data_IF_038959632142
#
_entry.id   IF_038959632142
#
_cell.length_a   1.000
_cell.length_b   1.000
_cell.length_c   1.000
_cell.angle_alpha   90.00
_cell.angle_beta   90.00
_cell.angle_gamma   90.00
#
_symmetry.space_group_name_H-M   'P 1'
#
loop_
_entity.id
_entity.type
_entity.pdbx_description
1 polymer ?
#
# COMPACT_ATOMS: atom_id res chain seq x y z
N UNK A 1 -10.83 3.89 -11.40
CA UNK A 1 -10.48 3.57 -12.44
C UNK A 1 -10.59 2.34 -13.42
N UNK A 2 -9.46 2.53 -14.63
CA UNK A 2 -9.36 1.50 -15.43
C UNK A 2 -9.38 0.03 -15.09
N UNK A 3 -9.82 -0.73 -15.77
CA UNK A 3 -9.21 -2.43 -15.10
C UNK A 3 -8.26 -2.98 -16.15
N UNK A 4 -7.89 -2.30 -17.54
CA UNK A 4 -6.91 -2.80 -18.29
C UNK A 4 -6.55 -1.86 -18.81
N UNK A 5 -5.42 -1.83 -19.55
CA UNK A 5 -4.71 -1.07 -20.81
C UNK A 5 -3.67 -0.36 -19.99
N UNK A 6 -3.53 -0.02 -18.56
CA UNK A 6 -2.72 0.77 -17.34
C UNK A 6 -1.58 0.44 -17.61
N UNK A 7 -0.36 1.10 -17.52
CA UNK A 7 1.12 1.36 -16.83
C UNK A 7 0.95 1.40 -15.28
N UNK A 8 1.04 0.04 -14.32
CA UNK A 8 1.08 0.17 -12.88
C UNK A 8 2.50 0.41 -12.47
N UNK A 9 2.80 1.02 -11.53
CA UNK A 9 3.86 1.34 -10.67
C UNK A 9 3.24 0.38 -9.08
N UNK A 10 4.06 -0.45 -8.58
CA UNK A 10 3.75 -1.17 -7.71
C UNK A 10 4.85 -1.25 -6.62
N UNK A 11 4.85 -0.37 -5.38
CA UNK A 11 6.06 -0.41 -4.45
C UNK A 11 5.80 -1.78 -3.55
N UNK A 12 6.79 -2.46 -3.30
CA UNK A 12 6.91 -3.44 -2.34
C UNK A 12 6.25 -4.91 -3.24
N UNK A 13 6.46 -4.93 -4.09
CA UNK A 13 5.78 -5.86 -5.10
C UNK A 13 6.67 -7.02 -4.92
N UNK A 14 8.01 -6.98 -4.30
CA UNK A 14 8.37 -8.68 -4.45
C UNK A 14 7.52 -10.03 -3.49
N UNK A 15 6.89 -9.53 -2.68
CA UNK A 15 5.98 -10.49 -1.46
C UNK A 15 5.00 -9.65 -1.50
N UNK A 16 4.15 -10.74 -0.54
CA UNK A 16 2.76 -10.47 -0.02
C UNK A 16 1.81 -10.07 -0.82
N UNK A 17 1.15 -8.74 -0.33
CA UNK A 17 -0.03 -7.96 -1.48
C UNK A 17 0.68 -7.31 -2.56
N UNK A 18 1.33 -6.60 -2.73
CA UNK A 18 2.22 -6.29 -3.73
C UNK A 18 2.54 -7.33 -5.25
N UNK A 19 3.01 -8.25 -4.36
CA UNK A 19 3.20 -9.43 -5.52
C UNK A 19 1.95 -9.78 -6.01
N UNK A 20 0.82 -10.37 -4.98
CA UNK A 20 -0.62 -10.59 -5.73
C UNK A 20 -1.20 -10.01 -6.21
N UNK A 21 -1.13 -8.96 -5.89
CA UNK A 21 -1.65 -7.40 -6.91
C UNK A 21 -0.56 -7.45 -8.18
N UNK A 22 0.06 -7.47 -8.51
CA UNK A 22 0.94 -7.26 -9.23
C UNK A 22 0.10 -8.66 -10.63
N UNK A 23 0.76 -9.59 -10.45
CA UNK A 23 0.46 -10.79 -10.87
C UNK A 23 -1.14 -10.68 -11.06
N UNK A 24 -2.15 -10.19 -10.62
CA UNK A 24 -3.97 -10.03 -10.79
C UNK A 24 -4.07 -8.91 -11.58
N UNK A 25 -3.18 -7.92 -11.25
CA UNK A 25 -3.30 -6.74 -12.58
C UNK A 25 -3.21 -7.07 -13.78
N UNK A 26 -1.70 -7.96 -14.17
CA UNK A 26 -1.16 -8.47 -15.40
C UNK A 26 -2.04 -9.44 -16.32
N UNK A 27 -2.36 -10.21 -15.39
CA UNK A 27 -4.12 -11.17 -15.96
C UNK A 27 -4.71 -10.34 -16.34
N UNK A 28 -5.26 -8.98 -16.07
CA UNK A 28 -6.45 -8.00 -16.69
C UNK A 28 -5.59 -7.55 -18.06
N UNK A 29 -4.12 -7.36 -18.26
CA UNK A 29 -3.73 -7.03 -19.62
C UNK A 29 -3.19 -5.59 -18.98
N UNK A 30 -2.59 -5.20 -18.27
CA UNK A 30 -2.08 -4.40 -17.75
C UNK A 30 -0.43 -4.41 -17.87
N UNK A 31 0.17 -3.63 -18.05
CA UNK A 31 2.07 -3.34 -18.18
C UNK A 31 1.74 -3.10 -16.64
N UNK A 32 2.50 -3.78 -15.40
CA UNK A 32 2.83 -3.64 -14.25
C UNK A 32 4.81 -3.40 -13.86
N UNK A 33 5.11 -2.70 -12.84
CA UNK A 33 6.29 -2.39 -12.99
C UNK A 33 6.39 -2.56 -11.02
N UNK A 34 6.71 -4.08 -10.58
CA UNK A 34 7.36 -3.51 -9.35
C UNK A 34 8.71 -3.21 -8.87
N UNK A 35 8.60 -2.51 -7.65
CA UNK A 35 9.52 -2.05 -7.13
C UNK A 35 9.56 -2.37 -5.46
N UNK A 36 11.06 -2.50 -5.51
CA UNK A 36 11.24 -2.60 -4.05
C UNK A 36 13.06 -2.84 -3.57
N UNK A 37 13.46 -3.41 -2.21
CA UNK A 37 14.55 -3.61 -2.31
C UNK A 37 15.46 -4.60 -2.93
N UNK A 38 14.69 -5.34 -2.72
CA UNK A 38 15.54 -6.82 -3.07
C UNK A 38 15.16 -7.46 -4.64
N UNK A 39 16.05 -7.51 -5.46
CA UNK A 39 15.73 -7.55 -7.18
C UNK A 39 15.76 -9.08 -6.74
N UNK A 40 16.12 -10.34 -6.62
CA UNK A 40 15.73 -11.82 -6.64
C UNK A 40 14.15 -11.77 -6.05
N UNK A 41 13.69 -10.74 -5.51
CA UNK A 41 12.19 -11.20 -4.71
C UNK A 41 11.30 -10.23 -5.94
N UNK A 42 11.65 -9.34 -6.29
CA UNK A 42 11.38 -9.11 -7.53
C UNK A 42 11.20 -9.63 -9.06
N UNK A 43 11.89 -10.45 -9.16
CA UNK A 43 12.44 -11.51 -10.10
C UNK A 43 11.72 -12.80 -10.55
N UNK A 44 11.35 -12.94 -8.92
CA UNK A 44 10.35 -14.40 -8.69
C UNK A 44 8.84 -13.61 -8.56
N UNK A 45 8.66 -12.44 -8.80
CA UNK A 45 7.20 -11.82 -9.19
C UNK A 45 7.38 -11.76 -10.40
N UNK A 46 8.26 -11.51 -11.40
CA UNK A 46 7.97 -10.95 -12.53
C UNK A 46 8.00 -12.55 -13.10
N UNK A 47 8.44 -13.39 -12.38
CA UNK A 47 8.71 -14.75 -13.43
C UNK A 47 7.61 -15.99 -14.16
N UNK A 48 7.93 -15.44 -15.29
CA UNK A 48 6.20 -15.86 -16.24
C UNK A 48 5.33 -15.05 -16.66
N UNK A 49 5.87 -13.86 -16.21
CA UNK A 49 4.78 -12.66 -16.51
C UNK A 49 5.76 -12.00 -17.40
N UNK A 50 5.24 -11.87 -19.07
CA UNK A 50 5.76 -11.10 -19.69
C UNK A 50 5.84 -9.58 -19.60
N UNK A 51 4.84 -9.03 -19.23
CA UNK A 51 4.75 -7.44 -19.03
C UNK A 51 4.64 -7.21 -17.79
N UNK A 52 5.89 -8.25 -16.43
CA UNK A 52 5.85 -7.69 -15.42
C UNK A 52 7.43 -7.28 -15.32
N UNK A 53 7.81 -6.00 -14.62
CA UNK A 53 8.79 -5.18 -15.17
C UNK A 53 9.50 -5.19 -13.68
N UNK A 54 10.37 -5.47 -13.57
CA UNK A 54 11.34 -6.09 -12.15
C UNK A 54 12.21 -4.32 -12.03
N UNK A 55 12.51 -3.78 -10.98
CA UNK A 55 13.41 -2.86 -10.85
C UNK A 55 13.45 -1.87 -9.36
N UNK A 56 14.86 -1.86 -9.12
CA UNK A 56 15.31 -1.91 -7.71
C UNK A 56 14.65 -0.47 -7.12
N UNK A 57 14.08 -0.29 -5.81
CA UNK A 57 14.29 1.18 -5.41
C UNK A 57 14.07 0.99 -4.00
N UNK A 58 14.89 1.65 -3.35
CA UNK A 58 14.65 1.80 -1.70
C UNK A 58 13.53 2.94 -1.55
N UNK A 59 12.80 3.01 -0.87
CA UNK A 59 11.60 4.31 -0.98
C UNK A 59 11.97 5.09 0.81
N UNK A 60 12.94 4.84 1.59
CA UNK A 60 13.75 5.39 2.32
C UNK A 60 14.98 6.20 1.56
N UNK A 61 15.24 6.51 0.75
CA UNK A 61 16.33 6.81 -0.09
C UNK A 61 15.65 8.74 -0.37
N UNK A 62 15.61 9.57 -0.22
CA UNK A 62 14.95 10.89 -1.47
C UNK A 62 15.64 10.91 -2.33
N UNK A 63 17.04 10.44 -2.66
CA UNK A 63 17.73 10.82 -3.89
C UNK A 63 17.83 9.48 -4.71
N UNK A 64 17.49 8.30 -4.24
CA UNK A 64 17.13 7.39 -4.78
C UNK A 64 15.29 7.31 -5.73
N UNK A 65 14.79 7.63 -4.91
CA UNK A 65 13.36 7.95 -4.96
C UNK A 65 13.03 9.11 -6.57
N UNK A 66 14.30 10.29 -6.35
CA UNK A 66 13.94 11.38 -7.40
C UNK A 66 14.39 10.47 -8.51
N UNK A 67 15.93 9.59 -8.84
CA UNK A 67 16.53 8.68 -9.59
C UNK A 67 15.23 8.12 -10.62
N UNK A 68 15.17 7.46 -9.47
CA UNK A 68 14.17 6.27 -10.11
C UNK A 68 12.74 6.93 -10.94
N UNK A 69 12.15 7.82 -10.58
CA UNK A 69 10.77 8.72 -10.83
C UNK A 69 11.72 9.22 -11.96
N UNK A 70 12.49 9.55 -12.00
CA UNK A 70 13.25 10.04 -13.76
C UNK A 70 13.18 8.74 -14.79
N UNK A 71 14.46 7.88 -14.33
CA UNK A 71 14.24 6.96 -15.04
C UNK A 71 12.57 5.75 -15.57
N UNK A 72 11.71 5.85 -14.15
CA UNK A 72 10.79 5.03 -14.52
C UNK A 72 9.78 5.41 -15.42
N UNK A 73 9.92 7.11 -15.39
CA UNK A 73 9.20 7.95 -16.58
C UNK A 73 9.50 8.11 -18.16
N UNK A 74 10.86 7.77 -17.73
CA UNK A 74 11.83 7.76 -19.85
C UNK A 74 11.43 6.32 -20.08
N UNK A 75 11.31 5.45 -19.15
CA UNK A 75 11.24 3.65 -19.90
C UNK A 75 10.39 3.34 -19.75
N UNK A 76 9.07 4.14 -19.22
CA UNK A 76 7.57 3.73 -18.90
C UNK A 76 6.70 4.94 -19.34
N UNK A 77 6.73 5.71 -20.16
CA UNK A 77 5.94 6.91 -20.72
C UNK A 77 4.67 6.78 -20.02
N UNK A 78 4.34 5.75 -20.55
CA UNK A 78 2.46 5.48 -20.68
C UNK A 78 1.97 5.25 -19.21
N UNK A 79 2.65 5.63 -17.69
CA UNK A 79 2.61 5.09 -16.13
C UNK A 79 1.40 6.24 -15.97
N UNK A 80 0.41 5.70 -15.54
CA UNK A 80 -0.41 6.47 -15.29
C UNK A 80 -1.30 5.88 -14.01
N UNK A 81 -0.82 5.01 -12.82
CA UNK A 81 -1.07 4.37 -11.56
C UNK A 81 -0.34 4.12 -11.17
N UNK A 82 -0.29 4.45 -9.83
CA UNK A 82 0.98 4.34 -8.74
C UNK A 82 0.16 4.21 -7.18
N UNK A 83 1.02 2.53 -6.86
CA UNK A 83 0.53 1.66 -6.00
C UNK A 83 1.46 2.04 -4.70
N UNK A 84 1.40 3.07 -3.74
CA UNK A 84 2.41 3.22 -2.54
C UNK A 84 1.71 1.95 -1.37
N UNK A 85 2.43 0.98 -2.17
CA UNK A 85 2.13 -0.12 -1.09
C UNK A 85 3.37 -0.67 -0.63
N UNK A 86 4.88 -0.26 -0.44
CA UNK A 86 5.30 -0.62 0.51
C UNK A 86 5.73 -0.11 1.66
N UNK A 87 5.59 -1.31 3.05
CA UNK A 87 5.51 -0.74 4.58
C UNK A 87 6.26 -1.78 4.68
N UNK A 88 6.67 -1.45 6.24
CA UNK A 88 6.84 -2.15 7.21
C UNK A 88 6.33 -2.20 8.10
N UNK A 89 6.53 -2.96 9.49
CA UNK A 89 5.92 -3.18 10.81
C UNK A 89 6.68 -3.60 11.40
N UNK A 90 6.94 -3.36 12.48
CA UNK A 90 7.17 -3.91 13.81
C UNK A 90 6.49 -3.47 15.29
N UNK A 91 7.00 -4.66 16.01
CA UNK A 91 6.11 -4.65 17.27
C UNK A 91 7.07 -4.12 18.46
N UNK A 92 6.40 -3.23 19.18
CA UNK A 92 7.25 -2.46 19.65
C UNK A 92 6.19 -2.18 21.41
N UNK A 93 7.59 -2.23 22.53
CA UNK A 93 6.83 -1.62 23.84
C UNK A 93 7.42 -0.26 24.11
N UNK A 94 6.83 0.91 24.46
CA UNK A 94 6.14 1.86 24.64
C UNK A 94 6.27 2.43 26.24
N UNK A 95 6.19 1.58 26.76
CA UNK A 95 6.00 1.52 28.41
C UNK A 95 7.40 2.13 29.20
N UNK A 96 8.67 1.97 28.21
CA UNK A 96 10.11 1.81 29.38
C UNK A 96 10.68 2.92 27.65
N UNK A 97 11.38 3.92 27.82
CA UNK A 97 12.40 4.24 27.15
C UNK A 97 13.29 3.30 26.20
N UNK A 98 13.09 3.74 24.86
CA UNK A 98 13.60 2.50 24.13
C UNK A 98 14.29 3.02 22.52
N UNK A 99 15.20 2.25 21.95
CA UNK A 99 15.74 2.98 20.53
C UNK A 99 14.56 3.09 19.77
N UNK A 100 14.63 4.16 18.97
CA UNK A 100 13.50 4.59 18.20
C UNK A 100 14.11 4.12 16.36
N UNK A 101 14.70 3.42 16.30
CA UNK A 101 15.37 2.81 14.77
C UNK A 101 14.62 2.51 14.10
N UNK A 102 13.54 1.28 15.04
CA UNK A 102 12.23 0.82 13.92
C UNK A 102 11.14 1.55 13.77
N UNK A 103 11.48 2.66 14.48
CA UNK A 103 9.90 3.67 14.67
C UNK A 103 10.50 5.25 13.78
N UNK A 104 11.47 5.47 13.74
CA UNK A 104 11.97 6.23 12.58
C UNK A 104 12.14 5.21 11.09
N UNK A 105 11.95 4.15 11.14
CA UNK A 105 12.12 3.42 10.06
C UNK A 105 10.97 3.17 9.40
N UNK A 106 9.78 2.69 10.20
CA UNK A 106 8.46 3.42 9.84
C UNK A 106 7.65 4.37 9.49
N UNK A 107 8.14 5.45 10.11
CA UNK A 107 7.92 7.00 9.41
C UNK A 107 8.30 6.82 8.58
N UNK A 108 9.87 6.63 7.71
CA UNK A 108 10.64 6.61 6.89
C UNK A 108 10.03 6.27 5.75
N UNK A 109 9.50 5.00 5.60
CA UNK A 109 8.99 3.99 4.94
C UNK A 109 7.45 4.42 4.35
N UNK A 110 6.73 4.02 5.28
CA UNK A 110 5.18 3.98 5.48
C UNK A 110 4.18 5.42 5.22
N UNK A 111 5.02 6.35 5.88
CA UNK A 111 4.42 8.05 5.28
C UNK A 111 5.55 8.65 4.71
N UNK A 112 7.17 9.00 4.80
CA UNK A 112 7.71 9.47 4.19
C UNK A 112 7.93 9.25 2.66
N UNK A 113 8.02 7.83 2.12
CA UNK A 113 8.24 6.86 0.99
C UNK A 113 7.25 7.35 -0.14
N UNK A 114 5.58 7.14 0.63
CA UNK A 114 4.35 7.49 -0.30
C UNK A 114 4.13 8.37 -1.02
N UNK A 115 4.53 9.84 0.68
CA UNK A 115 4.91 11.04 -0.01
C UNK A 115 5.61 11.23 -1.18
N UNK A 116 6.65 11.17 -0.79
CA UNK A 116 8.16 11.35 -1.68
C UNK A 116 7.79 10.84 -3.01
N UNK A 117 7.45 9.44 -3.05
CA UNK A 117 7.36 9.08 -4.44
C UNK A 117 5.98 9.90 -5.41
N UNK A 118 4.78 10.32 -4.78
CA UNK A 118 3.86 10.57 -5.00
C UNK A 118 4.33 11.92 -5.88
N UNK A 119 5.22 13.14 -4.56
CA UNK A 119 5.50 14.32 -5.10
C UNK A 119 6.68 13.99 -6.54
N UNK A 120 7.56 13.23 -6.71
CA UNK A 120 8.23 12.74 -7.85
C UNK A 120 7.58 12.54 -9.21
N UNK A 121 6.17 12.38 -8.96
CA UNK A 121 5.76 11.41 -10.24
C UNK A 121 4.78 12.37 -10.63
N UNK A 122 3.85 13.33 -9.82
CA UNK A 122 2.65 14.02 -10.25
C UNK A 122 2.44 14.94 -11.05
N UNK A 123 3.87 15.44 -11.38
CA UNK A 123 3.90 16.39 -12.94
C UNK A 123 3.79 15.28 -13.99
N UNK A 124 4.27 14.28 -14.39
CA UNK A 124 4.19 12.89 -15.01
C UNK A 124 2.36 12.63 -14.99
N UNK A 125 2.01 12.14 -13.87
CA UNK A 125 0.81 11.47 -13.54
C UNK A 125 -0.65 12.69 -13.85
N UNK A 126 0.05 14.00 -13.98
CA UNK A 126 -1.10 15.13 -14.54
C UNK A 126 -1.17 15.27 -15.44
N UNK A 127 -0.39 14.54 -16.56
CA UNK A 127 -0.07 14.67 -17.95
C UNK A 127 -1.05 13.56 -18.61
N UNK A 128 -1.48 12.56 -17.84
CA UNK A 128 -2.92 11.22 -18.31
C UNK A 128 -3.67 11.85 -17.82
N UNK A 129 -4.34 11.57 -18.80
CA UNK A 129 -6.40 11.25 -18.39
C UNK A 129 -7.40 10.35 -17.40
N UNK A 130 -6.07 9.73 -17.26
CA UNK A 130 -6.84 8.57 -16.18
C UNK A 130 -5.54 7.87 -15.40
N UNK A 131 -5.17 9.03 -14.56
CA UNK A 131 -4.27 9.33 -14.01
C UNK A 131 -4.49 8.49 -12.36
N UNK A 132 -3.73 7.51 -11.30
CA UNK A 132 -4.55 6.92 -10.67
C UNK A 132 -3.65 6.65 -9.44
N UNK A 133 -3.89 7.07 -7.99
CA UNK A 133 -2.87 7.09 -7.16
C UNK A 133 -3.74 6.34 -6.25
N UNK A 134 -3.15 5.10 -5.49
CA UNK A 134 -3.42 4.27 -4.84
C UNK A 134 -2.60 3.82 -3.22
N UNK A 135 -3.08 4.73 -2.41
CA UNK A 135 -2.15 4.62 -1.19
C UNK A 135 -2.72 3.68 -0.47
N UNK A 136 -1.91 2.29 -0.33
CA UNK A 136 -2.13 1.49 0.87
C UNK A 136 -1.89 1.84 2.78
N UNK A 137 -3.02 1.78 2.79
CA UNK A 137 -3.57 2.00 4.47
C UNK A 137 -3.11 0.56 5.39
N UNK A 138 -4.33 0.81 6.40
CA UNK A 138 -4.50 -0.61 6.87
C UNK A 138 -5.62 0.12 8.03
N UNK A 139 -6.19 -1.61 8.01
CA UNK A 139 -7.54 -1.05 9.40
C UNK A 139 -7.28 -0.79 10.71
N UNK A 140 -5.50 -0.65 11.11
CA UNK A 140 -4.89 -0.33 11.70
C UNK A 140 -4.73 1.42 11.94
N UNK A 141 -4.76 1.81 10.68
CA UNK A 141 -5.42 3.72 10.34
C UNK A 141 -6.77 3.97 11.48
N UNK A 142 -7.75 3.23 11.59
CA UNK A 142 -9.20 3.41 11.92
C UNK A 142 -8.87 2.74 13.71
N UNK A 143 -8.47 2.26 14.02
CA UNK A 143 -8.16 0.77 15.22
C UNK A 143 -6.87 0.99 15.47
N UNK A 144 -5.98 1.80 16.37
CA UNK A 144 -4.23 1.32 17.02
C UNK A 144 -4.16 0.07 17.48
N UNK A 145 -2.74 -0.71 16.56
CA UNK A 145 -2.67 -1.87 17.84
C UNK A 145 -1.68 -1.53 18.47
N UNK A 146 -1.89 -1.47 19.92
CA UNK A 146 -0.93 -1.00 21.45
C UNK A 146 0.30 -1.64 20.96
N UNK A 147 0.45 -2.72 20.73
CA UNK A 147 2.23 -3.34 20.53
C UNK A 147 2.56 -3.11 18.83
N UNK A 148 1.75 -2.21 18.33
CA UNK A 148 2.67 -1.44 16.93
C UNK A 148 1.65 -0.06 17.24
N UNK A 149 2.53 0.94 17.57
CA UNK A 149 2.18 2.00 17.97
C UNK A 149 2.29 3.18 16.69
N UNK A 150 3.56 2.77 16.72
CA UNK A 150 4.08 3.87 15.57
C UNK A 150 3.73 3.52 14.02
N UNK A 151 3.23 1.90 13.94
CA UNK A 151 3.54 1.46 12.86
C UNK A 151 1.28 1.49 12.16
N UNK A 152 0.69 1.57 13.59
CA UNK A 152 -0.77 2.42 13.37
C UNK A 152 -0.51 3.92 13.13
N UNK A 153 0.30 4.51 13.99
CA UNK A 153 0.43 6.02 13.49
C UNK A 153 0.73 6.42 12.43
N UNK A 154 1.66 5.52 11.65
CA UNK A 154 1.74 5.94 10.59
C UNK A 154 0.96 5.94 9.13
N UNK A 155 0.12 4.56 9.44
CA UNK A 155 -0.89 4.44 8.58
C UNK A 155 -1.94 5.28 8.87
N UNK A 156 -2.40 5.83 9.73
CA UNK A 156 -3.54 7.03 10.16
C UNK A 156 -2.76 8.46 9.80
N UNK A 157 -1.68 8.68 9.76
CA UNK A 157 -1.21 9.62 9.18
C UNK A 157 -1.53 9.77 7.36
N UNK A 158 -0.87 8.11 6.97
CA UNK A 158 -0.88 7.92 5.24
C UNK A 158 -2.67 8.48 5.09
N UNK A 159 -3.77 7.58 5.89
CA UNK A 159 -4.85 7.90 5.76
C UNK A 159 -5.47 9.50 5.39
N UNK A 160 -4.74 10.13 6.32
CA UNK A 160 -5.42 11.55 6.75
C UNK A 160 -4.54 12.30 5.40
N UNK A 161 -3.42 12.01 4.74
CA UNK A 161 -2.96 12.72 3.88
C UNK A 161 -3.37 12.10 2.51
N UNK A 162 -3.84 10.90 2.33
CA UNK A 162 -4.97 10.40 1.68
C UNK A 162 -5.79 11.18 1.05
N UNK A 163 -6.93 11.46 2.11
CA UNK A 163 -8.31 12.53 2.05
C UNK A 163 -7.55 13.67 1.69
N UNK A 164 -6.43 14.25 1.78
CA UNK A 164 -6.03 15.79 1.66
C UNK A 164 -5.54 15.66 -0.08
N UNK A 165 -4.66 14.65 -0.39
CA UNK A 165 -4.47 14.54 -1.49
C UNK A 165 -5.53 14.40 -3.04
N UNK A 166 -6.67 13.06 -2.38
CA UNK A 166 -7.72 13.32 -3.14
C UNK A 166 -8.67 14.45 -3.63
N UNK A 167 -8.41 15.77 -2.05
CA UNK A 167 -9.28 16.49 -2.46
C UNK A 167 -8.82 17.82 -3.38
N UNK A 168 -7.23 17.80 -2.89
CA UNK A 168 -6.39 18.63 -4.05
C UNK A 168 -6.44 18.32 -5.60
N UNK A 169 -6.52 16.96 -5.79
CA UNK A 169 -6.04 16.54 -7.01
C UNK A 169 -7.83 15.86 -7.61
N UNK A 170 -8.91 16.39 -7.11
CA UNK A 170 -9.83 16.49 -7.42
C UNK A 170 -10.53 17.16 -8.79
N UNK A 171 -10.62 16.11 -9.84
CA UNK A 171 -10.71 16.23 -11.34
C UNK A 171 -9.71 16.56 -12.53
N UNK A 172 -8.36 15.85 -11.48
CA UNK A 172 -7.18 15.47 -12.45
C UNK A 172 -6.29 13.98 -12.00
N UNK A 173 -6.66 13.82 -11.10
CA UNK A 173 -6.34 12.25 -10.40
C UNK A 173 -7.23 11.76 -9.62
N UNK A 174 -7.58 10.30 -10.11
CA UNK A 174 -8.37 9.63 -8.90
C UNK A 174 -6.86 9.41 -7.89
N UNK A 175 -7.68 9.55 -6.43
CA UNK A 175 -6.85 9.17 -5.02
C UNK A 175 -7.63 7.46 -4.27
N UNK A 176 -7.17 6.67 -4.47
CA UNK A 176 -7.59 5.55 -3.53
C UNK A 176 -7.54 5.21 -2.78
N UNK A 177 -7.85 5.32 -1.78
CA UNK A 177 -7.38 4.55 -0.82
C UNK A 177 -7.76 2.60 -0.43
N UNK A 178 -6.18 1.84 -0.43
CA UNK A 178 -6.66 0.46 -0.43
C UNK A 178 -6.38 0.42 1.50
N UNK A 179 -7.38 -0.19 2.36
CA UNK A 179 -6.75 -0.28 3.40
C UNK A 179 -7.19 -1.99 3.96
N UNK A 180 -6.34 -2.63 4.03
CA UNK A 180 -6.03 -4.10 4.42
C UNK A 180 -6.35 -4.38 5.64
N UNK A 181 -6.90 -5.88 6.27
CA UNK A 181 -6.98 -5.77 7.58
C UNK A 181 -5.45 -6.26 7.59
N UNK A 182 -5.50 -7.64 8.98
CA UNK A 182 -4.60 -8.40 9.46
C UNK A 182 -4.31 -9.38 7.99
N UNK A 183 -3.53 -9.53 7.54
CA UNK A 183 -3.62 -10.43 5.76
C UNK A 183 -2.25 -11.37 6.30
N UNK A 184 -2.60 -12.83 5.93
CA UNK A 184 -1.15 -14.10 5.67
C UNK A 184 -0.14 -13.72 4.84
N UNK A 185 0.53 -12.71 5.57
CA UNK A 185 1.70 -12.19 4.91
C UNK A 185 2.99 -12.63 5.56
N UNK A 186 4.31 -12.42 5.10
CA UNK A 186 5.27 -12.05 5.75
C UNK A 186 5.80 -10.96 6.34
N UNK A 187 4.55 -9.93 6.29
CA UNK A 187 5.09 -8.30 6.62
C UNK A 187 5.54 -8.30 8.32
N UNK A 188 4.84 -9.26 9.28
CA UNK A 188 5.73 -9.66 10.27
C UNK A 188 6.39 -11.15 10.54
N UNK A 189 6.98 -11.77 11.52
CA UNK A 189 7.57 -13.26 11.22
C UNK A 189 6.49 -14.06 11.59
N UNK A 190 6.29 -15.06 11.02
CA UNK A 190 5.35 -15.92 11.02
C UNK A 190 3.78 -15.41 11.09
N UNK A 191 3.60 -14.28 10.27
CA UNK A 191 2.25 -13.49 10.48
C UNK A 191 1.16 -14.48 8.97
N UNK A 192 2.58 -15.17 7.88
CA UNK A 192 1.68 -16.10 7.17
C UNK A 192 0.85 -17.02 8.00
N UNK A 193 1.00 -17.33 8.74
CA UNK A 193 0.49 -18.54 9.57
C UNK A 193 -0.68 -18.60 10.98
N UNK A 194 -0.64 -17.21 10.74
CA UNK A 194 -1.59 -16.23 11.97
C UNK A 194 -2.96 -16.48 11.64
N UNK A 195 -3.14 -17.18 12.69
CA UNK A 195 -5.17 -17.82 13.24
C UNK A 195 -5.80 -16.57 13.17
N UNK A 196 -7.05 -16.09 12.65
CA UNK A 196 -7.44 -15.07 12.68
C UNK A 196 -7.14 -13.94 12.13
N UNK A 197 -6.42 -14.10 11.06
CA UNK A 197 -5.76 -13.55 9.92
C UNK A 197 -6.49 -13.54 8.26
N UNK A 198 -7.14 -12.51 7.77
CA UNK A 198 -7.49 -13.47 6.39
C UNK A 198 -6.74 -13.84 5.60
N UNK A 199 -6.98 -14.75 4.41
CA UNK A 199 -5.69 -15.63 4.13
C UNK A 199 -5.67 -15.15 2.75
N UNK A 200 -4.57 -14.56 2.30
CA UNK A 200 -3.81 -13.66 0.99
C UNK A 200 -4.59 -13.84 -0.52
N UNK A 201 -5.05 -14.93 -0.63
CA UNK A 201 -5.76 -15.32 -1.58
C UNK A 201 -7.11 -14.95 -1.79
N UNK A 202 -7.73 -15.28 -0.43
CA UNK A 202 -9.18 -14.44 -0.35
C UNK A 202 -9.34 -13.11 -0.35
N UNK A 203 -8.04 -12.07 0.36
CA UNK A 203 -8.07 -10.98 0.50
C UNK A 203 -7.64 -10.27 -0.94
N UNK A 204 -7.05 -10.96 -1.72
CA UNK A 204 -6.57 -10.13 -3.20
C UNK A 204 -8.01 -10.03 -4.03
N UNK A 205 -8.77 -11.84 -3.56
CA UNK A 205 -9.77 -11.71 -4.43
C UNK A 205 -10.94 -10.55 -4.29
N UNK A 206 -11.52 -10.39 -3.42
CA UNK A 206 -12.12 -9.56 -2.56
C UNK A 206 -12.00 -8.08 -2.82
N UNK A 207 -9.88 -7.75 -2.78
CA UNK A 207 -9.63 -6.65 -3.16
C UNK A 207 -10.06 -6.26 -4.47
N UNK A 208 -9.95 -6.99 -5.58
CA UNK A 208 -9.97 -7.25 -6.95
C UNK A 208 -11.39 -6.82 -7.45
N UNK A 209 -12.55 -7.60 -6.76
CA UNK A 209 -13.87 -7.85 -7.44
C UNK A 209 -13.93 -6.31 -7.02
N UNK A 210 -13.41 -5.24 -5.52
CA UNK A 210 -13.93 -4.02 -5.51
C UNK A 210 -13.25 -3.31 -6.45
N UNK A 211 -12.52 -3.26 -6.80
CA UNK A 211 -11.58 -2.48 -8.24
C UNK A 211 -12.24 -2.81 -9.28
N UNK A 212 -13.21 -3.76 -9.59
CA UNK A 212 -13.72 -3.77 -11.12
C UNK A 212 -14.88 -2.88 -10.80
N UNK A 213 -15.70 -2.37 -9.66
CA UNK A 213 -16.77 -2.02 -9.22
C UNK A 213 -16.88 -0.73 -10.28
N UNK A 214 -17.78 0.08 -10.81
CA UNK A 214 -17.81 1.39 -11.68
C UNK A 214 -19.31 2.29 -10.88
N UNK A 215 -18.70 3.64 -10.41
CA UNK A 215 -17.27 3.72 -10.12
C UNK A 215 -16.91 3.05 -8.87
N UNK A 216 -15.13 2.84 -9.31
CA UNK A 216 -14.35 2.28 -8.30
C UNK A 216 -14.84 3.15 -6.92
N UNK A 217 -14.52 2.33 -5.71
CA UNK A 217 -14.75 3.19 -4.80
C UNK A 217 -13.73 3.43 -4.45
N UNK A 218 -13.85 5.13 -3.89
CA UNK A 218 -12.60 5.71 -3.28
C UNK A 218 -12.21 5.12 -1.75
N UNK A 219 -12.55 4.01 -0.83
CA UNK A 219 -11.79 3.45 -0.26
C UNK A 219 -12.11 1.94 -0.66
N UNK A 220 -10.72 1.38 -0.68
CA UNK A 220 -11.32 -0.05 -0.91
C UNK A 220 -10.94 -0.79 0.47
N UNK A 221 -12.22 -1.46 0.76
CA UNK A 221 -12.15 -1.78 2.18
C UNK A 221 -13.08 -3.00 2.15
N UNK A 222 -12.19 -4.45 2.35
CA UNK A 222 -12.59 -5.79 2.36
C UNK A 222 -13.98 -5.89 3.53
N UNK A 223 -14.58 -6.70 3.17
CA UNK A 223 -15.82 -6.85 4.18
C UNK A 223 -15.25 -7.34 5.82
N UNK A 224 -13.51 -7.76 5.78
CA UNK A 224 -13.05 -8.18 7.21
C UNK A 224 -12.56 -7.05 7.68
N UNK A 225 -12.36 -5.88 7.04
CA UNK A 225 -12.14 -4.67 7.77
C UNK A 225 -12.98 -3.85 8.27
N UNK A 226 -14.53 -3.49 7.50
CA UNK A 226 -15.36 -2.75 7.38
C UNK A 226 -15.48 -2.40 8.78
N UNK A 227 -15.49 -3.55 10.02
CA UNK A 227 -15.73 -3.15 11.87
C UNK A 227 -14.61 -2.06 12.05
N UNK A 228 -13.36 -2.42 11.63
CA UNK A 228 -12.64 -1.39 12.16
C UNK A 228 -12.53 0.00 11.58
N UNK A 229 -12.98 0.15 10.31
CA UNK A 229 -13.10 0.81 9.30
C UNK A 229 -14.12 2.36 9.99
N UNK A 230 -14.96 1.50 10.76
CA UNK A 230 -16.61 2.02 11.09
C UNK A 230 -16.07 2.09 12.99
N UNK A 231 -15.94 1.81 13.22
CA UNK A 231 -15.34 1.73 14.97
C UNK A 231 -15.33 2.97 15.56
N UNK A 232 -14.92 4.00 15.14
CA UNK A 232 -15.06 5.21 15.76
C UNK A 232 -16.97 5.88 15.82
N UNK A 233 -17.21 5.40 14.35
CA UNK A 233 -18.71 6.15 14.43
C UNK A 233 -19.97 5.31 15.48
N UNK A 234 -19.41 4.08 15.80
CA UNK A 234 -20.20 2.72 16.00
C UNK A 234 -19.62 2.68 17.72
N UNK A 235 -18.57 3.42 18.13
CA UNK A 235 -17.93 3.61 19.65
C UNK A 235 -17.74 2.57 20.16
N UNK A 236 -16.74 1.77 18.90
CA UNK A 236 -16.27 0.91 19.26
C UNK A 236 -15.07 0.38 19.43
N UNK A 237 -13.74 1.47 19.43
CA UNK A 237 -12.70 2.13 19.44
C UNK A 237 -11.69 1.14 20.26
N UNK A 238 -12.36 1.27 21.67
CA UNK A 238 -11.75 0.81 22.74
C UNK A 238 -11.96 -0.97 22.71
N UNK A 239 -13.15 -0.97 22.40
CA UNK A 239 -13.66 -2.70 22.09
C UNK A 239 -12.23 -3.27 21.18
N UNK A 240 -12.08 -3.14 20.29
CA UNK A 240 -11.09 -3.40 19.74
C UNK A 240 -9.80 -3.14 19.94
N UNK A 241 -9.76 -2.21 20.51
CA UNK A 241 -8.07 -1.82 20.82
C UNK A 241 -7.67 -3.10 22.28
N UNK A 242 -8.97 -3.25 22.86
CA UNK A 242 -8.79 -4.12 23.96
C UNK A 242 -8.31 -5.90 23.67
N UNK A 243 -9.19 -5.86 22.22
CA UNK A 243 -9.35 -7.05 21.89
C UNK A 243 -7.90 -7.53 21.04
N UNK A 244 -7.28 -6.10 20.52
CA UNK A 244 -5.81 -6.46 19.46
C UNK A 244 -5.07 -6.34 20.74
N UNK A 245 -4.71 -5.65 21.92
CA UNK A 245 -4.08 -5.94 22.91
C UNK A 245 -3.63 -7.39 23.44
N UNK A 246 -4.67 -8.24 23.07
CA UNK A 246 -4.71 -9.62 23.92
C UNK A 246 -4.30 -10.26 23.15
N UNK A 247 -3.97 -10.01 21.39
CA UNK A 247 -3.25 -11.13 20.64
C UNK A 247 -2.07 -10.71 20.36
#
# INVERSE_FOLDING_TARGET
>A
MKISGNTILITGGGSGIGRELARKWHDLGNTVIVAGRTLDALDETANGYENIHAVTLDVAKPDEVESFAKEIVERFPALNVLFNNAGIMKYEDITASRDLSDATAEVTINLLGPIRLTDALIDHLKTRDDAVIVNVTSGLAFVPQPKASTYSATKAALHSYTLSLRQQLKGSIEVIELAPPGVQTELTPGQSEREGYMPLGAYIEEVMSLFQQQPTPQEVCVEFVRPFRNAEKDGKVDDFMEMLANR
#
